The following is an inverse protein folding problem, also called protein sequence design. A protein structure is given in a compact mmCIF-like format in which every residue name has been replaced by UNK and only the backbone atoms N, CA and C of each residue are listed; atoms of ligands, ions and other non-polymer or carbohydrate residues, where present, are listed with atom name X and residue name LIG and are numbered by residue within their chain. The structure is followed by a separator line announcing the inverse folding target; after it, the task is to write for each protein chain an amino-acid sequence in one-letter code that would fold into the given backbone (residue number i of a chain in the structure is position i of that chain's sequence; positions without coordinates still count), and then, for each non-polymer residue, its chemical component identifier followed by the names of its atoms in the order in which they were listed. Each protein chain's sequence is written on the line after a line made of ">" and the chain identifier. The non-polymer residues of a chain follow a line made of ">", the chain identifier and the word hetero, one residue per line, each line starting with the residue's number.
data_IF_067195793868
#
_entry.id   IF_067195793868
#
_cell.length_a   1.000
_cell.length_b   1.000
_cell.length_c   1.000
_cell.angle_alpha   90.00
_cell.angle_beta   90.00
_cell.angle_gamma   90.00
#
_symmetry.space_group_name_H-M   'P 1'
#
loop_
_entity.id
_entity.type
_entity.pdbx_description
1 polymer ?
#
# COMPACT_ATOMS: atom_id res chain seq x y z
N UNK A 1 -8.49 7.38 -5.36
CA UNK A 1 -9.15 6.90 -4.46
C UNK A 1 -8.05 6.52 -3.77
N UNK A 2 -8.82 6.79 -1.78
CA UNK A 2 -8.19 6.44 -0.80
C UNK A 2 -8.35 5.30 -0.34
N UNK A 3 -7.16 4.52 0.12
CA UNK A 3 -7.44 3.73 0.78
C UNK A 3 -7.24 3.51 1.95
N UNK A 4 -7.47 2.94 3.43
CA UNK A 4 -6.47 3.02 4.91
C UNK A 4 -6.67 1.46 5.42
N UNK A 5 -5.61 1.24 5.17
CA UNK A 5 -4.94 0.12 5.58
C UNK A 5 -4.89 -0.38 6.90
N UNK A 6 -5.76 0.17 8.15
CA UNK A 6 -6.53 0.11 8.94
C UNK A 6 -6.48 -1.55 9.81
N UNK A 7 -6.58 -2.43 8.50
CA UNK A 7 -7.05 -3.60 8.88
C UNK A 7 -8.73 -3.92 9.21
N UNK A 8 -9.32 -2.74 8.94
CA UNK A 8 -10.77 -2.70 9.48
C UNK A 8 -11.49 -2.01 8.19
N UNK A 9 -11.04 -0.81 7.65
CA UNK A 9 -12.13 -0.41 6.53
C UNK A 9 -11.98 -1.52 5.58
N UNK A 10 -13.16 -1.75 4.93
CA UNK A 10 -13.22 -2.37 3.85
C UNK A 10 -13.25 -1.57 2.72
N UNK A 11 -12.73 -2.23 1.20
CA UNK A 11 -13.33 -1.76 0.02
C UNK A 11 -14.90 -1.59 -0.02
N UNK A 12 -14.84 -0.61 -1.10
CA UNK A 12 -16.66 -0.17 -1.00
C UNK A 12 -16.48 -0.40 -2.62
N UNK A 13 -15.76 -0.67 -3.61
CA UNK A 13 -15.69 -0.97 -4.83
C UNK A 13 -14.37 -1.99 -5.33
N UNK A 14 -14.71 -2.22 -6.40
CA UNK A 14 -13.59 -2.99 -7.16
C UNK A 14 -12.48 -2.05 -7.75
N UNK A 15 -11.49 -2.79 -7.50
CA UNK A 15 -10.24 -1.60 -7.76
C UNK A 15 -9.35 -2.74 -8.22
N UNK A 16 -8.69 -2.28 -9.31
CA UNK A 16 -7.05 -2.15 -9.58
C UNK A 16 -6.13 -1.60 -8.90
N UNK A 17 -5.16 -2.05 -8.22
CA UNK A 17 -4.22 -1.10 -7.28
C UNK A 17 -2.55 -1.58 -7.81
N UNK A 18 -2.05 -0.41 -8.26
CA UNK A 18 -0.69 -0.78 -8.43
C UNK A 18 0.01 -0.29 -7.38
N UNK A 19 -0.08 0.34 -6.91
CA UNK A 19 0.57 1.29 -6.16
C UNK A 19 -0.28 1.80 -4.16
N UNK A 20 0.19 1.16 -3.43
CA UNK A 20 -0.40 2.32 -2.02
C UNK A 20 0.38 3.28 -1.32
N UNK A 21 -0.41 4.73 -1.16
CA UNK A 21 0.80 5.67 -0.48
C UNK A 21 0.22 5.76 1.52
N UNK A 22 1.22 5.95 1.98
CA UNK A 22 0.69 5.55 3.32
C UNK A 22 0.55 6.83 3.83
N UNK A 23 -0.33 7.38 5.11
CA UNK A 23 -0.45 8.32 5.45
C UNK A 23 1.04 9.47 5.69
N UNK A 24 1.93 8.94 5.89
CA UNK A 24 3.55 9.46 6.20
C UNK A 24 4.50 9.59 4.80
N UNK A 25 3.85 9.67 3.83
CA UNK A 25 3.95 10.21 2.32
C UNK A 25 5.07 8.68 1.76
N UNK A 26 5.40 7.40 2.40
CA UNK A 26 5.75 6.52 1.84
C UNK A 26 4.52 5.80 0.84
N UNK A 27 5.22 5.06 -0.46
CA UNK A 27 4.99 4.48 -1.65
C UNK A 27 4.72 2.72 -1.29
N UNK A 28 4.05 1.75 -1.18
CA UNK A 28 4.26 0.79 -1.36
C UNK A 28 4.06 0.24 -2.62
N UNK A 29 4.83 -0.23 -3.78
CA UNK A 29 4.76 -0.71 -5.22
C UNK A 29 4.65 -2.16 -5.03
N UNK A 30 3.77 -2.43 -5.73
CA UNK A 30 3.00 -4.01 -5.78
C UNK A 30 4.07 -4.40 -6.81
N UNK A 31 4.73 -5.79 -6.88
CA UNK A 31 5.21 -6.17 -7.87
C UNK A 31 5.13 -7.01 -8.57
N UNK A 32 3.14 -6.86 -8.55
CA UNK A 32 1.71 -7.15 -10.00
C UNK A 32 0.60 -6.52 -9.44
N UNK A 33 0.24 -6.18 -10.07
CA UNK A 33 -1.37 -5.15 -10.13
C UNK A 33 -2.02 -6.33 -9.27
N UNK A 34 -2.68 -5.69 -8.25
CA UNK A 34 -4.02 -6.31 -7.03
C UNK A 34 -5.19 -5.63 -7.43
N UNK A 35 -6.05 -6.88 -7.82
CA UNK A 35 -7.44 -6.51 -7.36
C UNK A 35 -7.81 -6.54 -6.18
N UNK A 36 -8.80 -5.22 -5.57
CA UNK A 36 -9.57 -5.72 -4.47
C UNK A 36 -10.98 -5.63 -4.87
N UNK A 37 -11.44 -6.16 -4.00
CA UNK A 37 -12.99 -6.56 -4.24
C UNK A 37 -13.67 -5.92 -3.41
N UNK A 38 -14.84 -5.61 -3.65
CA UNK A 38 -15.95 -5.38 -2.64
C UNK A 38 -16.14 -5.79 -0.64
N UNK A 39 -15.43 -5.51 0.02
CA UNK A 39 -15.83 -6.29 1.34
C UNK A 39 -14.31 -6.25 1.77
N UNK A 40 -13.35 -6.51 0.99
CA UNK A 40 -11.26 -6.42 1.17
C UNK A 40 -11.20 -5.68 1.92
N UNK A 41 -10.75 -6.17 3.39
CA UNK A 41 -9.62 -5.25 3.78
C UNK A 41 -8.32 -5.22 3.48
N UNK A 42 -7.75 -4.45 3.51
CA UNK A 42 -6.06 -4.12 3.68
C UNK A 42 -5.31 -3.52 4.93
N UNK A 43 -4.13 -4.01 5.07
CA UNK A 43 -3.45 -3.38 6.32
C UNK A 43 -2.12 -3.66 6.07
N UNK A 44 -1.31 -3.55 6.91
CA UNK A 44 0.24 -3.55 6.59
C UNK A 44 1.05 -4.49 7.92
N UNK A 45 1.46 -5.71 7.67
CA UNK A 45 2.01 -6.21 8.53
C UNK A 45 3.82 -6.13 8.41
N UNK A 46 4.21 -5.52 9.55
CA UNK A 46 5.26 -4.99 9.16
C UNK A 46 5.81 -4.45 7.55
N UNK A 47 6.52 -5.04 7.14
CA UNK A 47 7.18 -4.36 5.67
C UNK A 47 5.92 -5.00 4.65
N UNK A 48 4.86 -6.30 5.06
CA UNK A 48 3.89 -6.50 3.89
C UNK A 48 2.53 -5.86 4.26
N UNK A 49 2.29 -5.95 2.54
CA UNK A 49 0.67 -6.13 2.27
C UNK A 49 0.23 -6.88 2.92
N UNK A 50 -1.07 -7.11 3.41
CA UNK A 50 -2.14 -7.98 3.50
C UNK A 50 -3.39 -7.31 3.63
N UNK A 51 -3.80 -8.31 2.49
CA UNK A 51 -5.95 -8.53 2.15
C UNK A 51 -6.53 -9.55 3.08
N UNK A 52 -7.23 -9.28 3.84
CA UNK A 52 -8.29 -9.99 3.76
C UNK A 52 -8.89 -10.28 3.13
N UNK A 53 -9.21 -10.99 2.85
CA UNK A 53 -10.41 -11.49 1.71
C UNK A 53 -11.94 -11.23 2.72
N UNK A 54 -12.90 -10.74 1.81
CA UNK A 54 -14.01 -10.87 2.21
C UNK A 54 -14.61 -12.90 2.02
N UNK A 55 -14.32 -13.50 1.71
CA UNK A 55 -14.38 -14.87 1.41
C UNK A 55 -13.32 -15.78 2.65
N UNK A 56 -12.72 -14.94 3.88
CA UNK A 56 -11.96 -15.36 4.65
C UNK A 56 -10.61 -15.62 4.29
N UNK A 57 -9.93 -15.55 3.23
CA UNK A 57 -8.74 -15.82 2.44
C UNK A 57 -7.87 -14.56 3.37
N UNK A 58 -6.61 -14.88 3.25
CA UNK A 58 -5.45 -14.08 3.79
C UNK A 58 -4.51 -14.01 2.53
N UNK A 59 -4.49 -12.91 1.84
CA UNK A 59 -3.18 -12.77 1.15
C UNK A 59 -2.25 -12.20 1.33
N UNK A 60 -0.99 -12.32 1.15
CA UNK A 60 0.41 -11.54 1.53
C UNK A 60 0.56 -11.26 -0.36
N UNK A 61 0.51 -9.57 -0.12
CA UNK A 61 0.66 -9.44 -1.77
C UNK A 61 2.60 -8.56 -1.51
N UNK A 62 3.26 -9.53 -2.61
CA UNK A 62 5.01 -9.09 -2.98
C UNK A 62 4.82 -7.65 -3.30
N UNK A 63 5.83 -6.84 -2.90
CA UNK A 63 5.97 -5.35 -2.91
C UNK A 63 7.21 -5.00 -2.32
N UNK A 64 7.60 -3.62 -2.87
CA UNK A 64 8.59 -3.22 -1.96
C UNK A 64 8.57 -1.62 -1.65
N UNK A 65 8.97 -1.13 -0.55
CA UNK A 65 8.52 0.40 -0.10
C UNK A 65 9.63 1.27 -0.76
N UNK A 66 9.14 2.32 -1.67
CA UNK A 66 9.56 3.46 -2.27
C UNK A 66 9.27 4.61 -1.20
N UNK A 67 10.49 5.70 -1.31
CA UNK A 67 10.35 6.99 -0.77
C UNK A 67 10.25 7.53 -1.80
N UNK A 68 9.09 8.84 -2.12
CA UNK A 68 8.93 9.54 -3.20
C UNK A 68 9.42 10.68 -2.52
N UNK A 69 10.75 11.39 -2.53
CA UNK A 69 11.17 12.38 -3.12
C UNK A 69 10.39 13.15 -4.17
N UNK A 70 9.28 13.98 -3.00
CA UNK A 70 8.69 15.22 -4.29
C UNK A 70 10.28 15.76 -4.88
N UNK A 71 10.37 15.98 -6.04
CA UNK A 71 10.97 17.36 -7.05
C UNK A 71 10.97 18.11 -5.97
N UNK A 72 12.09 18.55 -5.57
CA UNK A 72 12.78 19.42 -4.41
C UNK A 72 13.43 18.87 -3.07
N UNK A 73 13.15 17.42 -3.15
CA UNK A 73 14.03 16.72 -2.35
C UNK A 73 15.37 16.58 -2.32
N UNK A 74 16.32 17.64 -2.43
CA UNK A 74 17.85 17.97 -2.72
C UNK A 74 18.25 18.13 -1.51
N UNK A 75 18.37 17.04 -0.38
CA UNK A 75 19.27 17.51 0.82
C UNK A 75 20.41 16.91 0.46
N UNK A 76 20.97 18.28 0.32
CA UNK A 76 22.52 18.37 -0.11
C UNK A 76 23.22 17.24 1.03
N UNK A 77 24.13 16.09 0.69
CA UNK A 77 24.94 15.57 1.17
C UNK A 77 26.16 16.26 2.01
N UNK A 78 26.03 16.98 2.83
CA UNK A 78 27.60 17.39 3.16
C UNK A 78 27.84 16.67 3.73
N UNK A 79 28.90 15.96 3.17
CA UNK A 79 30.11 15.75 3.56
C UNK A 79 30.89 16.41 4.20
N UNK A 80 31.21 16.55 5.40
CA UNK A 80 32.39 16.50 6.27
C UNK A 80 32.79 16.69 8.07
#
# INVERSE_FOLDING_TARGET
>A
MRLIADGTTTASQLVLVNELESDDGYAFELDSPLFLAVGDQVSFEGSDLVVARASGERLRAAGSWSTRCRIGCYRSATAS
#
